data_IF_866875698953
#
_entry.id   IF_866875698953
#
_cell.length_a   1.000
_cell.length_b   1.000
_cell.length_c   1.000
_cell.angle_alpha   90.00
_cell.angle_beta   90.00
_cell.angle_gamma   90.00
#
_symmetry.space_group_name_H-M   'P 1'
#
loop_
_entity.id
_entity.type
_entity.pdbx_description
1 polymer ?
#
# COMPACT_ATOMS: atom_id res chain seq x y z
N UNK A 1 -62.12 30.76 5.17
CA UNK A 1 -61.10 29.97 5.77
C UNK A 1 -60.53 28.99 5.86
N UNK A 2 -59.51 28.95 4.73
CA UNK A 2 -59.47 27.88 4.62
C UNK A 2 -57.97 27.36 4.99
N UNK A 3 -57.43 25.85 5.76
CA UNK A 3 -56.68 25.92 6.15
C UNK A 3 -55.60 25.22 5.39
N UNK A 4 -54.52 25.71 4.58
CA UNK A 4 -53.61 24.80 4.40
C UNK A 4 -52.77 24.36 5.05
N UNK A 5 -52.87 22.62 5.20
CA UNK A 5 -52.25 21.76 5.63
C UNK A 5 -50.51 21.92 4.88
N UNK A 6 -49.42 21.85 5.31
CA UNK A 6 -48.46 21.94 4.24
C UNK A 6 -47.65 20.69 4.96
N UNK A 7 -47.71 19.30 4.45
CA UNK A 7 -47.04 18.02 4.26
C UNK A 7 -46.30 18.18 4.13
N UNK A 8 -45.00 18.39 5.31
CA UNK A 8 -43.44 18.36 5.15
C UNK A 8 -42.91 17.08 5.10
N UNK A 9 -42.45 16.35 3.93
CA UNK A 9 -42.11 14.99 3.35
C UNK A 9 -40.82 15.06 3.63
N UNK A 10 -40.27 15.02 4.93
CA UNK A 10 -39.16 14.85 5.52
C UNK A 10 -38.62 13.46 4.74
N UNK A 11 -37.88 13.96 3.98
CA UNK A 11 -36.81 12.59 2.84
C UNK A 11 -35.62 12.58 3.48
N UNK A 12 -35.79 11.74 4.69
CA UNK A 12 -34.27 10.82 4.94
C UNK A 12 -33.48 10.13 4.19
N UNK A 13 -32.55 11.41 3.43
CA UNK A 13 -31.52 10.85 2.70
C UNK A 13 -30.84 10.15 3.91
N UNK A 14 -31.08 8.33 3.78
CA UNK A 14 -30.21 7.46 3.99
C UNK A 14 -29.40 7.06 2.82
N UNK A 15 -27.99 8.14 2.89
CA UNK A 15 -27.10 7.95 2.86
C UNK A 15 -26.45 6.97 3.37
N UNK A 16 -26.38 5.75 2.67
CA UNK A 16 -25.50 4.22 3.16
C UNK A 16 -23.92 4.76 3.16
N UNK A 17 -23.31 5.21 3.61
CA UNK A 17 -21.91 4.78 3.87
C UNK A 17 -21.40 3.13 3.26
N UNK A 18 -21.51 3.22 2.05
CA UNK A 18 -21.38 1.45 1.11
C UNK A 18 -19.51 2.12 1.58
N UNK A 19 -19.44 1.44 3.00
CA UNK A 19 -17.88 1.15 3.42
C UNK A 19 -17.75 0.56 1.91
N UNK A 20 -16.98 0.97 1.10
CA UNK A 20 -16.72 -0.30 -0.12
C UNK A 20 -15.62 -1.48 0.20
N UNK A 21 -16.67 -2.33 0.11
CA UNK A 21 -15.89 -4.02 0.17
C UNK A 21 -14.70 -3.59 -0.47
N UNK A 22 -13.54 -4.56 -0.11
CA UNK A 22 -12.24 -4.33 -0.45
C UNK A 22 -12.51 -4.63 -2.44
N UNK A 23 -12.96 -5.57 -2.22
CA UNK A 23 -13.55 -6.83 -3.66
C UNK A 23 -14.89 -6.38 -3.48
N UNK A 24 -15.37 -6.25 -4.63
CA UNK A 24 -17.12 -5.84 -4.81
C UNK A 24 -17.25 -7.08 -5.64
N UNK A 25 -18.13 -8.38 -4.81
CA UNK A 25 -17.95 -9.49 -5.57
C UNK A 25 -19.65 -9.52 -6.29
N UNK A 26 -20.51 -8.37 -5.83
CA UNK A 26 -22.19 -8.64 -6.54
C UNK A 26 -21.77 -8.59 -8.12
N UNK A 27 -21.03 -7.99 -8.92
CA UNK A 27 -20.47 -7.71 -9.95
C UNK A 27 -19.04 -7.58 -10.57
N UNK A 28 -18.39 -8.85 -10.39
CA UNK A 28 -17.15 -9.03 -10.65
C UNK A 28 -17.20 -8.78 -12.16
N UNK A 29 -16.28 -7.57 -12.61
CA UNK A 29 -16.33 -7.02 -14.08
C UNK A 29 -14.91 -8.05 -14.84
N UNK A 30 -14.46 -8.79 -14.15
CA UNK A 30 -13.10 -9.31 -15.01
C UNK A 30 -13.21 -10.91 -14.29
N UNK A 31 -12.14 -11.28 -15.02
CA UNK A 31 -12.47 -13.03 -15.13
C UNK A 31 -11.15 -13.09 -13.71
N UNK A 32 -10.54 -12.27 -13.11
CA UNK A 32 -9.83 -12.65 -12.12
C UNK A 32 -10.50 -12.54 -11.02
N UNK A 33 -11.37 -10.99 -10.76
CA UNK A 33 -12.33 -10.94 -9.84
C UNK A 33 -13.46 -12.24 -9.54
N UNK A 34 -14.14 -12.85 -10.89
CA UNK A 34 -14.92 -14.01 -10.68
C UNK A 34 -14.37 -15.07 -9.83
N UNK A 35 -12.59 -15.16 -10.28
CA UNK A 35 -11.90 -15.79 -9.84
C UNK A 35 -11.84 -16.09 -8.28
N UNK A 36 -11.28 -14.86 -7.98
CA UNK A 36 -11.55 -14.44 -6.50
C UNK A 36 -12.70 -14.23 -5.78
N UNK A 37 -13.64 -13.91 -6.06
CA UNK A 37 -15.34 -14.28 -6.04
C UNK A 37 -16.26 -15.44 -5.50
N UNK A 38 -15.05 -16.80 -5.71
CA UNK A 38 -15.64 -17.76 -5.09
C UNK A 38 -15.45 -18.61 -4.30
N UNK A 39 -15.99 -19.11 -3.68
CA UNK A 39 -16.06 -19.78 -2.22
C UNK A 39 -14.58 -19.92 -2.05
N UNK A 40 -13.88 -20.28 -2.32
CA UNK A 40 -12.72 -21.13 -1.79
C UNK A 40 -11.71 -19.60 -1.42
N UNK A 41 -12.33 -18.67 -2.10
CA UNK A 41 -11.34 -17.06 -1.25
C UNK A 41 -12.20 -16.68 -0.27
N UNK A 42 -13.34 -17.12 0.14
CA UNK A 42 -13.98 -16.32 1.30
C UNK A 42 -13.35 -15.76 2.53
N UNK A 43 -12.58 -16.80 3.08
CA UNK A 43 -12.52 -16.61 3.90
C UNK A 43 -11.42 -15.61 3.52
N UNK A 44 -10.19 -15.21 3.00
CA UNK A 44 -9.21 -14.61 3.01
C UNK A 44 -9.71 -13.12 2.02
N UNK A 45 -11.06 -13.32 1.93
CA UNK A 45 -11.66 -12.00 1.15
C UNK A 45 -12.24 -11.15 2.91
N UNK A 46 -12.70 -11.91 3.69
CA UNK A 46 -13.21 -11.30 4.90
C UNK A 46 -12.03 -10.78 5.35
N UNK A 47 -10.90 -11.97 6.04
CA UNK A 47 -9.46 -11.35 6.40
C UNK A 47 -9.33 -9.61 5.72
N UNK A 48 -9.04 -9.79 4.52
CA UNK A 48 -8.73 -8.72 3.90
C UNK A 48 -9.86 -7.14 4.15
N UNK A 49 -10.95 -7.78 4.04
CA UNK A 49 -11.99 -6.30 4.13
C UNK A 49 -11.73 -5.71 6.18
N UNK A 50 -11.38 -6.91 6.93
CA UNK A 50 -11.36 -6.37 8.20
C UNK A 50 -9.95 -6.21 8.09
N UNK A 51 -8.76 -6.04 7.37
CA UNK A 51 -7.73 -5.77 7.54
C UNK A 51 -7.87 -4.29 6.58
N UNK A 52 -8.50 -4.40 5.77
CA UNK A 52 -8.24 -2.68 5.24
C UNK A 52 -9.75 -1.48 6.21
N UNK A 53 -10.54 -2.14 6.87
CA UNK A 53 -11.62 -1.52 7.61
C UNK A 53 -10.17 -0.98 8.63
N UNK A 54 -9.71 -1.85 9.37
CA UNK A 54 -9.12 -1.52 10.60
C UNK A 54 -7.55 -0.34 9.98
N UNK A 55 -7.12 -0.77 9.03
CA UNK A 55 -5.64 0.34 8.34
C UNK A 55 -6.70 1.50 8.09
N UNK A 56 -7.94 1.91 7.65
CA UNK A 56 -8.32 2.56 7.54
C UNK A 56 -8.90 3.40 8.65
N UNK A 57 -9.13 3.12 10.15
CA UNK A 57 -9.64 3.19 10.45
C UNK A 57 -8.57 3.98 12.35
N UNK A 58 -7.53 3.11 12.32
CA UNK A 58 -6.45 3.33 12.95
C UNK A 58 -5.11 3.17 12.67
N UNK A 59 -4.64 3.61 11.44
CA UNK A 59 -3.79 3.82 10.72
C UNK A 59 -3.28 5.39 10.82
N UNK A 60 -2.43 6.01 10.86
CA UNK A 60 -1.72 7.19 10.48
C UNK A 60 -1.50 7.38 9.28
N UNK A 61 -1.74 6.25 8.13
CA UNK A 61 -1.11 6.18 6.78
C UNK A 61 -2.29 7.40 6.21
N UNK A 62 -1.64 7.81 5.07
CA UNK A 62 -3.12 8.88 4.40
C UNK A 62 -4.38 8.32 3.89
N UNK A 63 -5.42 8.02 3.64
CA UNK A 63 -6.69 8.10 3.09
C UNK A 63 -5.61 7.40 1.27
N UNK A 64 -5.26 8.71 1.12
CA UNK A 64 -5.05 7.92 -0.32
C UNK A 64 -3.84 7.26 -0.95
N UNK A 65 -2.91 7.19 0.37
CA UNK A 65 -1.71 5.72 -0.10
C UNK A 65 -2.76 4.83 0.08
N UNK A 66 -3.60 4.72 0.60
CA UNK A 66 -4.60 3.05 1.10
C UNK A 66 -5.14 2.62 -0.33
N UNK A 67 -5.75 4.41 -0.70
CA UNK A 67 -6.48 4.40 -2.04
C UNK A 67 -5.19 3.43 -3.24
N UNK A 68 -4.45 4.64 -2.92
CA UNK A 68 -3.45 4.53 -4.44
C UNK A 68 -2.74 2.88 -4.76
N UNK A 69 -2.35 2.39 -3.42
CA UNK A 69 -1.48 1.21 -2.83
C UNK A 69 -2.80 -0.11 -3.04
N UNK A 70 -3.91 0.07 -2.76
CA UNK A 70 -5.12 -0.82 -3.03
C UNK A 70 -4.76 -0.98 -4.83
N UNK A 71 -5.27 -0.05 -5.43
CA UNK A 71 -4.82 0.26 -7.09
C UNK A 71 -4.17 -0.48 -7.08
N UNK A 72 -2.64 -0.53 -6.88
CA UNK A 72 -1.67 -1.30 -7.87
C UNK A 72 -1.77 -2.45 -7.34
N UNK A 73 -1.94 -3.26 -6.34
CA UNK A 73 -2.56 -4.37 -5.94
C UNK A 73 -3.66 -4.97 -6.83
N UNK A 74 -4.71 -4.51 -7.10
CA UNK A 74 -5.94 -4.91 -7.76
C UNK A 74 -4.96 -5.37 -9.75
N UNK A 75 -4.38 -4.11 -9.77
CA UNK A 75 -3.75 -4.43 -10.90
C UNK A 75 -2.38 -5.60 -10.94
N UNK A 76 -1.84 -5.70 -9.91
CA UNK A 76 -1.30 -7.74 -10.10
C UNK A 76 -1.86 -8.41 -9.57
N UNK A 77 -3.40 -8.28 -8.83
CA UNK A 77 -4.04 -9.45 -9.20
C UNK A 77 -4.65 -9.67 -10.42
N UNK A 78 -4.64 -9.03 -11.23
CA UNK A 78 -5.44 -9.51 -12.54
C UNK A 78 -4.46 -9.67 -13.38
N UNK A 79 -3.35 -9.49 -12.91
CA UNK A 79 -2.08 -10.42 -14.10
C UNK A 79 -2.14 -11.86 -13.34
N UNK A 80 -2.45 -12.30 -12.39
CA UNK A 80 -2.76 -13.59 -12.08
C UNK A 80 -3.17 -14.46 -12.76
N UNK A 81 -2.43 -16.12 -12.69
CA UNK A 81 -3.22 -16.92 -13.86
C UNK A 81 -2.73 -18.40 -13.37
N UNK A 82 -2.42 -18.72 -11.58
CA UNK A 82 -3.19 -19.38 -10.53
C UNK A 82 -3.59 -19.48 -9.59
N UNK A 83 -4.21 -20.40 -9.08
CA UNK A 83 -5.08 -20.51 -7.72
C UNK A 83 -3.44 -19.51 -6.58
N UNK A 84 -2.58 -20.38 -6.79
CA UNK A 84 -1.43 -20.17 -6.11
C UNK A 84 -1.11 -18.55 -6.17
N UNK A 85 -1.01 -17.74 -7.17
CA UNK A 85 -0.68 -16.81 -6.90
C UNK A 85 -1.88 -15.51 -6.67
N UNK A 86 -3.33 -15.84 -6.55
CA UNK A 86 -4.39 -15.24 -6.28
C UNK A 86 -4.20 -15.08 -5.06
N UNK A 87 -3.78 -16.71 -4.27
CA UNK A 87 -3.38 -16.40 -2.84
C UNK A 87 -2.01 -15.58 -2.10
N UNK A 88 -1.44 -15.64 -2.88
CA UNK A 88 -0.12 -15.27 -3.16
C UNK A 88 -0.58 -13.41 -2.75
N UNK A 89 -1.55 -12.99 -3.51
CA UNK A 89 -1.61 -11.65 -4.11
C UNK A 89 -2.80 -11.25 -2.71
N UNK A 90 -3.41 -12.19 -2.14
CA UNK A 90 -4.72 -11.92 -0.92
C UNK A 90 -3.43 -11.40 0.09
N UNK A 91 -2.53 -12.39 0.25
CA UNK A 91 -1.61 -12.65 1.89
C UNK A 91 -1.04 -11.14 1.78
N UNK A 92 -0.29 -10.71 0.52
CA UNK A 92 0.62 -9.90 0.52
C UNK A 92 -0.30 -8.64 0.78
N UNK A 93 -1.24 -8.38 0.23
CA UNK A 93 -2.08 -7.31 0.45
C UNK A 93 -2.46 -7.43 1.88
N UNK A 94 -2.82 -8.34 2.72
CA UNK A 94 -3.14 -8.40 4.07
C UNK A 94 -2.00 -7.92 4.92
N UNK A 95 -0.60 -8.23 4.97
CA UNK A 95 0.56 -7.80 5.07
C UNK A 95 0.74 -6.61 4.65
N UNK A 96 0.49 -5.84 3.34
CA UNK A 96 0.73 -4.68 3.55
C UNK A 96 -0.52 -3.39 4.32
N UNK A 97 -1.43 -4.13 4.64
CA UNK A 97 -2.11 -3.15 5.53
C UNK A 97 -1.53 -3.93 7.02
N UNK A 98 -1.06 -4.66 7.71
CA UNK A 98 -0.94 -4.72 8.84
C UNK A 98 0.41 -4.25 8.88
N UNK A 99 1.22 -3.85 8.03
CA UNK A 99 2.85 -3.10 7.86
C UNK A 99 2.11 -1.50 7.92
N UNK A 100 0.93 -0.75 7.53
CA UNK A 100 0.37 0.18 8.30
C UNK A 100 -0.37 0.20 9.73
N UNK A 101 -0.90 -0.65 9.89
CA UNK A 101 -1.38 -0.74 11.26
C UNK A 101 -0.55 -0.48 12.26
N UNK A 102 0.82 -1.96 11.94
CA UNK A 102 2.10 -2.14 13.15
C UNK A 102 2.84 -1.28 13.88
N UNK A 103 2.60 -0.06 13.25
CA UNK A 103 3.28 1.73 13.54
C UNK A 103 2.42 2.16 13.70
N UNK A 104 1.71 2.32 14.74
CA UNK A 104 0.80 3.53 15.12
C UNK A 104 1.77 4.96 15.47
N UNK A 105 1.63 5.40 14.50
CA UNK A 105 3.14 6.48 14.88
C UNK A 105 3.19 7.83 13.60
N UNK A 106 2.66 8.63 14.97
CA UNK A 106 2.00 9.90 14.10
C UNK A 106 3.45 10.84 13.57
N UNK A 107 4.70 10.23 13.27
CA UNK A 107 5.99 10.65 12.71
C UNK A 107 6.24 9.72 11.49
N UNK A 108 5.39 8.98 10.78
CA UNK A 108 5.69 8.13 9.79
C UNK A 108 5.81 8.67 8.36
N UNK A 109 6.93 9.15 7.25
CA UNK A 109 6.84 9.35 6.01
C UNK A 109 6.24 8.05 4.94
N UNK A 110 5.44 8.47 4.29
CA UNK A 110 5.38 7.18 3.30
C UNK A 110 5.73 7.65 1.65
N UNK A 111 6.72 7.02 1.17
CA UNK A 111 7.18 7.48 -0.14
C UNK A 111 6.59 6.06 -0.88
N UNK A 112 6.06 6.50 -2.23
CA UNK A 112 6.17 5.86 -3.31
C UNK A 112 6.97 5.85 -4.23
N UNK A 113 7.21 5.03 -5.27
CA UNK A 113 8.26 4.93 -6.38
C UNK A 113 7.43 5.78 -7.30
N UNK A 114 8.15 6.68 -8.00
CA UNK A 114 7.43 7.35 -9.52
C UNK A 114 8.61 6.79 -10.65
N UNK A 115 7.85 6.28 -11.97
CA UNK A 115 8.32 6.31 -13.04
C UNK A 115 7.58 6.98 -13.93
N UNK A 116 8.41 7.81 -14.81
CA UNK A 116 7.52 8.63 -16.16
C UNK A 116 6.53 9.52 -15.26
N UNK A 117 6.11 10.17 -14.06
CA UNK A 117 4.94 10.97 -13.64
C UNK A 117 4.27 10.09 -13.31
N UNK A 118 4.41 9.01 -13.39
CA UNK A 118 3.19 8.06 -12.17
C UNK A 118 3.70 7.30 -11.32
N UNK A 119 2.99 6.46 -10.98
CA UNK A 119 3.58 5.48 -9.81
C UNK A 119 4.27 4.45 -10.59
N UNK A 120 4.97 3.90 -10.10
CA UNK A 120 5.53 2.57 -10.61
C UNK A 120 5.06 1.59 -11.22
N UNK A 121 4.76 0.84 -12.20
CA UNK A 121 4.51 -0.02 -12.61
C UNK A 121 4.69 -1.49 -11.71
N UNK A 122 5.53 -1.31 -11.11
CA UNK A 122 6.08 -2.73 -10.02
C UNK A 122 6.29 -1.57 -8.75
N UNK A 123 5.16 -1.74 -7.96
CA UNK A 123 5.65 -0.72 -7.02
C UNK A 123 6.69 -0.72 -6.10
N UNK A 124 7.45 0.08 -5.17
CA UNK A 124 7.91 0.27 -4.31
C UNK A 124 7.64 1.29 -3.17
N UNK A 125 7.59 0.68 -2.22
CA UNK A 125 7.09 1.33 -0.88
C UNK A 125 8.58 2.00 0.00
N UNK A 126 8.52 2.84 0.55
CA UNK A 126 9.52 2.96 2.00
C UNK A 126 8.34 3.80 2.62
N UNK A 127 8.77 3.31 4.23
CA UNK A 127 8.34 3.98 5.19
C UNK A 127 9.35 4.71 6.43
N UNK A 128 9.35 5.80 6.31
CA UNK A 128 10.60 5.95 7.19
C UNK A 128 10.17 6.72 8.86
N UNK A 129 10.00 6.18 9.91
CA UNK A 129 9.70 6.42 10.82
C UNK A 129 10.43 7.31 12.08
N UNK A 130 10.49 8.04 12.53
CA UNK A 130 10.83 8.58 13.55
C UNK A 130 10.44 7.84 15.00
N UNK A 131 11.28 7.36 15.88
CA UNK A 131 11.00 6.35 16.56
C UNK A 131 11.53 7.37 17.87
N UNK A 132 12.64 7.96 17.85
CA UNK A 132 13.15 9.08 18.54
C UNK A 132 13.92 10.29 17.82
N UNK A 133 14.21 11.17 19.19
CA UNK A 133 15.15 12.37 18.71
C UNK A 133 16.14 12.01 17.55
N UNK A 134 16.81 10.63 17.89
CA UNK A 134 17.86 10.21 17.58
C UNK A 134 17.33 8.88 16.89
N UNK A 135 17.00 8.30 16.71
CA UNK A 135 16.30 7.18 16.04
C UNK A 135 15.29 7.31 14.99
N UNK A 136 15.92 6.63 13.45
CA UNK A 136 15.19 6.43 12.32
C UNK A 136 15.26 5.24 11.78
N UNK A 137 14.09 4.51 11.79
CA UNK A 137 14.00 3.28 11.35
C UNK A 137 13.44 3.36 9.94
N UNK A 138 13.63 2.55 9.02
CA UNK A 138 13.18 3.11 7.41
C UNK A 138 13.01 1.48 6.96
N UNK A 139 11.72 0.82 6.40
CA UNK A 139 11.03 -0.02 5.96
C UNK A 139 10.53 0.13 4.76
N UNK A 140 10.51 -1.33 4.02
CA UNK A 140 10.06 -1.03 2.57
C UNK A 140 9.96 -2.48 1.84
N UNK A 141 9.26 -2.71 0.77
CA UNK A 141 8.17 -3.54 0.17
C UNK A 141 8.90 -3.18 -1.50
N UNK A 142 9.61 -3.66 -2.04
CA UNK A 142 9.38 -3.86 -3.26
C UNK A 142 8.89 -4.73 -4.01
N UNK A 143 7.99 -4.67 -5.30
CA UNK A 143 7.13 -5.88 -5.95
C UNK A 143 7.48 -5.77 -7.34
N UNK A 144 7.40 -7.11 -7.85
CA UNK A 144 7.90 -7.60 -8.94
C UNK A 144 6.54 -7.88 -9.92
N UNK A 145 6.03 -8.11 -10.67
CA UNK A 145 5.40 -8.88 -11.32
C UNK A 145 4.90 -10.09 -11.16
N UNK A 146 4.08 -10.67 -10.67
CA UNK A 146 3.68 -12.19 -10.00
C UNK A 146 3.56 -13.19 -11.15
N UNK A 147 4.26 -12.95 -12.21
CA UNK A 147 4.58 -13.91 -13.66
C UNK A 147 6.65 -13.73 -13.72
N UNK A 148 6.87 -12.78 -12.80
CA UNK A 148 8.41 -12.98 -13.30
C UNK A 148 8.96 -14.38 -12.40
N UNK A 149 9.30 -15.08 -13.01
CA UNK A 149 10.06 -16.17 -12.72
C UNK A 149 11.46 -16.37 -12.43
N UNK A 150 12.12 -14.81 -12.85
CA UNK A 150 13.87 -14.65 -12.79
C UNK A 150 14.08 -14.56 -11.28
N UNK A 151 13.71 -13.37 -11.05
CA UNK A 151 13.55 -12.68 -9.58
C UNK A 151 12.26 -13.30 -8.52
N UNK A 152 12.72 -13.07 -7.30
CA UNK A 152 11.81 -12.60 -5.89
C UNK A 152 10.69 -11.39 -6.60
N UNK A 153 9.61 -12.01 -6.28
CA UNK A 153 8.74 -11.28 -6.40
C UNK A 153 8.25 -9.95 -5.55
N UNK A 154 9.02 -10.37 -4.50
CA UNK A 154 9.01 -9.53 -3.57
C UNK A 154 10.17 -9.28 -2.81
N UNK A 155 10.67 -8.46 -2.45
CA UNK A 155 11.70 -8.11 -1.39
C UNK A 155 11.99 -6.76 -0.58
N UNK A 156 12.20 -7.31 0.45
CA UNK A 156 11.96 -5.87 1.86
C UNK A 156 13.57 -5.06 2.35
N UNK A 157 13.31 -4.70 2.72
CA UNK A 157 14.03 -3.57 3.56
C UNK A 157 14.10 -3.06 4.82
N UNK A 158 14.95 -3.26 5.41
CA UNK A 158 14.87 -2.73 6.69
C UNK A 158 16.15 -1.81 6.96
N UNK A 159 16.13 -0.60 7.35
CA UNK A 159 17.58 0.11 7.88
C UNK A 159 17.34 0.46 9.24
N UNK A 160 18.35 1.09 10.14
CA UNK A 160 18.44 1.80 11.46
C UNK A 160 19.21 3.09 11.39
N UNK A 161 18.65 3.96 11.47
CA UNK A 161 19.75 5.39 11.10
C UNK A 161 19.72 6.56 11.96
N UNK A 162 20.15 7.41 12.17
CA UNK A 162 20.29 8.99 12.78
C UNK A 162 20.15 9.64 11.94
N UNK A 163 19.30 10.86 12.19
CA UNK A 163 19.05 12.64 11.31
C UNK A 163 20.11 12.93 10.75
N UNK A 164 21.46 12.84 11.71
CA UNK A 164 23.26 12.70 10.80
C UNK A 164 23.14 12.48 9.47
N UNK A 165 22.91 10.66 9.80
CA UNK A 165 23.39 9.78 8.89
C UNK A 165 22.61 9.25 7.81
N UNK A 166 21.12 9.71 7.96
CA UNK A 166 19.94 9.63 6.78
C UNK A 166 20.11 9.59 5.44
N UNK A 167 21.34 10.20 4.89
CA UNK A 167 21.51 10.18 3.64
C UNK A 167 21.93 8.87 3.27
N UNK A 168 23.09 8.50 4.41
CA UNK A 168 23.70 6.97 3.87
C UNK A 168 23.31 5.72 4.65
N UNK A 169 23.04 5.10 4.09
CA UNK A 169 21.85 4.01 4.50
C UNK A 169 22.62 2.92 4.15
N UNK A 170 22.42 1.81 4.89
CA UNK A 170 23.06 0.22 4.94
C UNK A 170 21.36 -0.74 4.95
N UNK A 171 20.94 -1.34 3.63
CA UNK A 171 20.03 -2.10 4.09
C UNK A 171 20.20 -3.67 5.07
N UNK A 172 19.17 -3.75 5.83
CA UNK A 172 20.09 -5.14 6.79
C UNK A 172 19.52 -6.18 6.27
N UNK A 173 18.52 -6.11 5.58
CA UNK A 173 18.33 -7.59 4.70
C UNK A 173 19.26 -7.99 3.30
N UNK A 174 19.70 -6.99 2.85
CA UNK A 174 20.10 -7.41 1.24
C UNK A 174 21.50 -6.93 1.32
N UNK A 175 21.98 -6.35 2.38
CA UNK A 175 23.41 -5.68 2.82
C UNK A 175 24.16 -4.68 1.27
N UNK A 176 22.55 -3.88 1.06
CA UNK A 176 22.96 -2.57 -0.03
C UNK A 176 23.24 -1.78 0.72
N UNK A 177 23.92 -0.99 0.16
CA UNK A 177 24.67 0.33 0.42
C UNK A 177 23.66 1.48 -0.26
N UNK A 178 22.85 2.64 0.08
CA UNK A 178 22.06 3.66 -0.59
C UNK A 178 22.34 5.05 -0.19
N UNK A 179 22.64 5.91 -1.48
CA UNK A 179 22.06 7.27 -0.87
C UNK A 179 20.44 7.86 -1.04
N UNK A 180 20.58 8.33 0.39
CA UNK A 180 18.82 9.06 0.38
C UNK A 180 19.07 10.59 0.12
N UNK A 181 18.64 11.19 -0.67
CA UNK A 181 18.73 12.39 -0.96
C UNK A 181 16.79 13.13 -0.36
N UNK A 182 16.92 13.32 1.11
CA UNK A 182 15.61 13.77 1.50
C UNK A 182 15.46 15.46 0.91
N UNK A 183 13.98 15.38 0.43
CA UNK A 183 13.64 16.96 -0.12
C UNK A 183 12.45 16.90 0.05
N UNK A 184 11.71 18.02 0.45
CA UNK A 184 10.54 18.11 1.00
C UNK A 184 8.99 16.73 0.72
N UNK A 185 8.35 16.69 -0.61
CA UNK A 185 8.03 16.02 -1.09
C UNK A 185 8.86 14.72 -2.04
N UNK A 186 9.90 15.03 -1.97
CA UNK A 186 10.52 14.08 -2.84
C UNK A 186 11.70 13.12 -2.07
N UNK A 187 11.91 12.04 -2.30
CA UNK A 187 12.78 11.17 -1.72
C UNK A 187 13.63 10.24 -2.99
N UNK A 188 14.81 11.15 -3.26
CA UNK A 188 15.49 10.20 -4.21
C UNK A 188 16.53 9.03 -3.69
N UNK A 189 16.87 7.67 -4.27
CA UNK A 189 17.31 6.96 -3.63
C UNK A 189 18.50 6.43 -4.86
N UNK A 190 19.74 6.31 -4.26
CA UNK A 190 21.09 6.50 -5.33
C UNK A 190 21.72 4.74 -4.90
N UNK A 191 22.16 3.64 -5.44
CA UNK A 191 23.42 2.99 -5.75
C UNK A 191 23.95 2.40 -6.02
N UNK A 192 25.46 2.07 -5.80
CA UNK A 192 26.52 2.06 -6.69
C UNK A 192 26.24 0.57 -7.26
N UNK A 193 25.81 -0.66 -6.76
CA UNK A 193 25.45 -1.82 -7.12
C UNK A 193 24.45 -2.05 -7.96
N UNK A 194 24.62 -2.96 -9.02
CA UNK A 194 23.51 -3.39 -9.82
C UNK A 194 22.27 -4.00 -9.01
N UNK A 195 23.30 -4.95 -8.40
CA UNK A 195 22.18 -6.21 -7.24
C UNK A 195 20.91 -5.29 -6.36
N UNK A 196 20.86 -3.88 -5.96
CA UNK A 196 20.12 -2.86 -5.29
C UNK A 196 19.33 -2.03 -6.04
N UNK A 197 19.24 -2.46 -7.19
CA UNK A 197 18.57 -1.56 -8.16
C UNK A 197 17.13 -1.70 -7.87
N UNK A 198 16.46 -2.80 -7.08
CA UNK A 198 14.93 -2.84 -6.40
C UNK A 198 14.68 -1.19 -6.00
N UNK A 199 15.43 -0.32 -5.21
CA UNK A 199 15.18 0.10 -4.26
C UNK A 199 15.28 1.79 -4.56
N UNK A 200 16.11 1.66 -6.11
CA UNK A 200 16.61 2.61 -6.71
C UNK A 200 15.92 3.84 -7.55
N UNK A 201 15.51 4.92 -7.25
CA UNK A 201 15.02 5.58 -8.09
C UNK A 201 14.13 6.86 -7.16
N UNK A 202 13.29 7.22 -7.84
CA UNK A 202 12.50 8.56 -7.66
C UNK A 202 11.61 8.52 -6.81
N UNK A 203 10.87 9.01 -5.36
CA UNK A 203 9.91 8.70 -4.45
C UNK A 203 8.94 9.79 -4.30
N UNK A 204 7.56 9.60 -3.94
CA UNK A 204 6.85 10.59 -3.54
C UNK A 204 6.15 10.66 -2.33
N UNK A 205 6.65 11.43 -1.50
CA UNK A 205 5.53 11.23 -0.05
C UNK A 205 4.36 11.45 -0.16
N UNK A 206 3.90 10.70 0.99
CA UNK A 206 2.04 10.60 0.68
C UNK A 206 1.47 11.22 2.55
N UNK A 207 1.49 12.62 2.12
CA UNK A 207 1.02 13.18 3.58
C UNK A 207 -0.80 12.93 3.98
#
# INVERSE_FOLDING_TARGET
>A
MKKFSILVCLSCLCTSFSYAQVIDCDDPTSSSLKKICSDQFKDIRQKLDTQSMTAFLISDAPQRLLVDTHQLWLNRLQQCKSLACYQQQMDFRIDDLNFYTSLNQSLTQHYLKFEHGTIAKQPVHLQVHQLSKDKIKIEGNAYRSPNNRIETQTISFLAYTTPDQKQNITDNENNCHYQFNFQKAILSVKSESKACNRFVGVYRVYD
#
